data_IF_762955523915
#
_entry.id   IF_762955523915
#
_cell.length_a   1.000
_cell.length_b   1.000
_cell.length_c   1.000
_cell.angle_alpha   90.00
_cell.angle_beta   90.00
_cell.angle_gamma   90.00
#
_symmetry.space_group_name_H-M   'P 1'
#
loop_
_entity.id
_entity.type
_entity.pdbx_description
1 polymer ?
#
# COMPACT_ATOMS: atom_id res chain seq x y z
N UNK A 1 17.25 41.57 -6.83
CA UNK A 1 17.46 40.41 -5.73
C UNK A 1 16.50 40.82 -4.40
N UNK A 2 15.33 39.87 -5.10
CA UNK A 2 14.39 39.73 -4.09
C UNK A 2 14.41 39.27 -2.65
N UNK A 3 13.63 40.45 -1.71
CA UNK A 3 14.06 39.66 -0.16
C UNK A 3 13.21 38.37 -0.19
N UNK A 4 13.94 37.77 1.18
CA UNK A 4 13.68 36.30 1.46
C UNK A 4 12.02 36.18 2.41
N UNK A 5 11.21 37.15 2.57
CA UNK A 5 10.06 37.04 3.18
C UNK A 5 9.24 36.40 2.92
N UNK A 6 9.04 35.72 1.34
CA UNK A 6 8.20 34.58 1.15
C UNK A 6 8.28 33.06 2.19
N UNK A 7 9.50 32.94 2.55
CA UNK A 7 9.47 31.63 3.06
C UNK A 7 9.27 31.53 4.78
N UNK A 8 9.59 32.81 5.18
CA UNK A 8 9.11 32.60 6.90
C UNK A 8 7.83 33.05 7.19
N UNK A 9 6.74 33.04 5.62
CA UNK A 9 5.29 33.00 6.15
C UNK A 9 4.43 31.77 6.25
N UNK A 10 5.49 30.67 5.58
CA UNK A 10 5.33 29.26 5.56
C UNK A 10 5.49 28.71 7.21
N UNK A 11 5.87 29.10 7.70
CA UNK A 11 6.70 28.77 9.14
C UNK A 11 5.72 28.77 10.33
N UNK A 12 4.52 29.83 9.71
CA UNK A 12 3.85 30.07 10.73
C UNK A 12 2.37 30.44 10.34
N UNK A 13 1.92 28.95 9.78
CA UNK A 13 0.75 28.66 9.71
C UNK A 13 0.51 28.02 11.16
N UNK A 14 -0.81 28.18 11.69
CA UNK A 14 -0.98 27.09 12.89
C UNK A 14 -1.47 25.97 12.29
N UNK A 15 0.06 25.13 11.68
CA UNK A 15 -0.67 23.69 12.19
C UNK A 15 -1.55 23.42 13.46
N UNK A 16 -2.60 22.85 13.02
CA UNK A 16 -3.70 22.60 14.55
C UNK A 16 -2.74 21.75 15.76
N UNK A 17 -2.50 22.98 16.64
CA UNK A 17 -2.34 22.33 17.64
C UNK A 17 -3.21 21.84 18.55
N UNK A 18 -3.96 20.77 17.77
CA UNK A 18 -4.37 19.37 18.23
C UNK A 18 -3.90 18.90 19.71
N UNK A 19 -3.92 19.44 20.70
CA UNK A 19 -2.85 18.20 21.70
C UNK A 19 -3.03 16.71 21.39
N UNK A 20 -1.94 16.10 20.96
CA UNK A 20 -1.83 14.91 20.65
C UNK A 20 -1.68 14.58 22.13
N UNK A 21 -2.40 14.25 23.06
CA UNK A 21 -2.66 13.74 24.29
C UNK A 21 -2.58 12.27 23.55
N UNK A 22 -1.85 10.90 23.99
CA UNK A 22 -1.14 10.08 23.73
C UNK A 22 -1.93 9.94 24.33
N UNK A 23 -3.18 9.42 22.94
CA UNK A 23 -4.42 8.53 23.39
C UNK A 23 -3.78 6.75 23.89
N UNK A 24 -3.90 7.03 25.08
CA UNK A 24 -3.27 5.75 25.87
C UNK A 24 -4.62 4.99 25.71
N UNK A 25 -4.02 3.94 24.39
CA UNK A 25 -5.22 2.74 23.94
C UNK A 25 -5.26 1.95 24.62
N UNK A 26 -6.50 2.09 25.48
CA UNK A 26 -7.40 0.77 25.74
C UNK A 26 -7.05 -0.29 24.43
N UNK A 27 -6.88 -1.29 24.98
CA UNK A 27 -6.09 -2.66 23.86
C UNK A 27 -7.17 -2.60 22.92
N UNK A 28 -6.66 -2.26 21.82
CA UNK A 28 -7.58 -1.78 20.71
C UNK A 28 -9.07 -2.66 20.70
N UNK A 29 -10.06 -2.34 20.85
CA UNK A 29 -11.00 -3.14 20.73
C UNK A 29 -11.39 -3.15 19.56
N UNK A 30 -11.38 -4.46 19.01
CA UNK A 30 -11.94 -4.66 17.35
C UNK A 30 -12.85 -4.54 17.05
N UNK A 31 -13.02 -3.61 15.91
CA UNK A 31 -14.29 -3.10 15.73
C UNK A 31 -14.21 -4.24 14.32
N UNK A 32 -15.29 -4.54 14.13
CA UNK A 32 -15.88 -5.41 12.99
C UNK A 32 -15.85 -4.60 11.43
N UNK A 33 -16.19 -3.29 11.65
CA UNK A 33 -16.52 -2.85 10.57
C UNK A 33 -15.02 -2.44 9.89
N UNK A 34 -13.53 -1.88 10.69
CA UNK A 34 -12.55 -1.25 10.61
C UNK A 34 -11.77 -2.72 10.31
N UNK A 35 -12.30 -3.95 10.74
CA UNK A 35 -11.28 -5.56 10.68
C UNK A 35 -12.21 -5.47 9.13
N UNK A 36 -13.52 -5.55 8.73
CA UNK A 36 -13.96 -6.03 7.33
C UNK A 36 -13.77 -5.23 5.99
N UNK A 37 -13.26 -3.88 6.66
CA UNK A 37 -12.69 -2.81 5.53
C UNK A 37 -10.93 -3.10 5.19
N UNK A 38 -10.39 -3.54 6.37
CA UNK A 38 -8.77 -3.95 5.95
C UNK A 38 -9.10 -5.47 5.23
N UNK A 39 -9.70 -6.34 5.40
CA UNK A 39 -9.55 -7.62 4.42
C UNK A 39 -10.23 -6.87 3.13
N UNK A 40 -11.14 -5.84 2.85
CA UNK A 40 -11.95 -5.60 1.91
C UNK A 40 -10.03 -4.83 1.08
N UNK A 41 -10.04 -3.87 1.61
CA UNK A 41 -8.82 -2.86 1.30
C UNK A 41 -7.17 -4.32 0.84
N UNK A 42 -7.30 -5.13 1.43
CA UNK A 42 -6.21 -6.50 1.15
C UNK A 42 -6.68 -7.31 0.04
N UNK A 43 -7.83 -7.49 -0.33
CA UNK A 43 -8.28 -8.03 -1.59
C UNK A 43 -8.21 -7.19 -2.98
N UNK A 44 -8.67 -5.68 -2.50
CA UNK A 44 -8.10 -4.91 -3.73
C UNK A 44 -6.96 -4.83 -3.92
N UNK A 45 -5.93 -4.92 -2.88
CA UNK A 45 -4.46 -4.99 -3.19
C UNK A 45 -3.87 -5.97 -3.94
N UNK A 46 -4.45 -7.07 -3.34
CA UNK A 46 -4.38 -8.80 -4.42
C UNK A 46 -4.70 -8.49 -5.57
N UNK A 47 -5.78 -8.15 -5.90
CA UNK A 47 -6.36 -7.52 -7.13
C UNK A 47 -5.43 -6.56 -8.52
N UNK A 48 -4.42 -5.79 -7.52
CA UNK A 48 -3.42 -5.09 -8.24
C UNK A 48 -2.81 -6.18 -9.01
N UNK A 49 -2.42 -7.37 -8.21
CA UNK A 49 -1.32 -8.36 -8.67
C UNK A 49 -1.65 -9.29 -9.56
N UNK A 50 -3.06 -9.93 -9.58
CA UNK A 50 -3.67 -11.16 -10.01
C UNK A 50 -4.79 -10.17 -10.60
N UNK A 51 -5.89 -9.62 -11.34
CA UNK A 51 -4.85 -10.18 -13.01
C UNK A 51 -4.21 -8.53 -13.48
N UNK A 52 -4.16 -7.51 -12.50
CA UNK A 52 -3.86 -6.21 -12.65
C UNK A 52 -2.18 -6.02 -13.23
N UNK A 53 -1.50 -6.85 -12.94
CA UNK A 53 -0.03 -7.10 -13.49
C UNK A 53 -0.53 -7.91 -14.91
N UNK A 54 -0.85 -8.73 -15.43
CA UNK A 54 -1.08 -10.02 -16.25
C UNK A 54 -1.75 -9.18 -17.25
N UNK A 55 -2.53 -8.10 -17.18
CA UNK A 55 -3.61 -7.44 -17.93
C UNK A 55 -2.07 -6.30 -18.49
N UNK A 56 -1.97 -5.73 -17.63
CA UNK A 56 -1.23 -4.27 -18.28
C UNK A 56 0.34 -4.85 -18.69
N UNK A 57 1.08 -5.64 -18.31
CA UNK A 57 2.19 -6.28 -18.83
C UNK A 57 2.18 -7.27 -19.87
N UNK A 58 1.03 -8.17 -19.58
CA UNK A 58 0.52 -9.22 -20.88
C UNK A 58 0.30 -8.12 -22.00
N UNK A 59 -0.26 -7.10 -22.10
CA UNK A 59 -0.77 -6.13 -22.82
C UNK A 59 0.94 -5.71 -23.79
N UNK A 60 1.41 -5.49 -23.49
CA UNK A 60 2.89 -5.05 -23.29
C UNK A 60 3.38 -6.03 -24.43
N UNK A 61 3.58 -6.89 -24.30
CA UNK A 61 4.40 -8.49 -24.74
C UNK A 61 3.92 -8.85 -25.97
N UNK A 62 4.78 -9.44 -26.53
CA UNK A 62 3.76 -10.00 -27.66
C UNK A 62 2.90 -11.58 -27.60
N UNK A 63 2.42 -11.68 -28.67
CA UNK A 63 0.88 -12.57 -28.02
C UNK A 63 1.57 -13.57 -27.63
N UNK A 64 2.71 -14.26 -28.09
CA UNK A 64 3.26 -15.70 -28.27
C UNK A 64 3.74 -15.70 -26.77
N UNK A 65 4.13 -14.49 -25.82
CA UNK A 65 4.69 -14.44 -24.74
C UNK A 65 3.84 -14.41 -23.68
N UNK A 66 2.14 -13.73 -23.82
CA UNK A 66 1.13 -13.33 -22.77
C UNK A 66 1.50 -14.54 -22.02
N UNK A 67 1.30 -15.75 -21.83
CA UNK A 67 1.23 -16.75 -20.94
C UNK A 67 2.70 -16.84 -20.27
N UNK A 68 3.32 -16.63 -20.61
CA UNK A 68 4.60 -16.45 -19.95
C UNK A 68 4.41 -15.89 -18.63
N UNK A 69 3.83 -14.53 -19.29
CA UNK A 69 4.08 -13.28 -18.33
C UNK A 69 2.99 -13.82 -17.04
N UNK A 70 1.78 -14.40 -17.61
CA UNK A 70 0.68 -14.40 -17.00
C UNK A 70 0.93 -15.56 -15.69
N UNK A 71 2.09 -17.08 -15.89
CA UNK A 71 2.80 -17.45 -15.13
C UNK A 71 3.69 -17.02 -14.08
N UNK A 72 4.68 -16.22 -14.68
CA UNK A 72 5.34 -15.50 -13.96
C UNK A 72 5.02 -14.75 -13.07
N UNK A 73 3.84 -14.26 -13.37
CA UNK A 73 3.54 -13.22 -12.10
C UNK A 73 2.14 -13.50 -10.89
N UNK A 74 1.64 -15.36 -11.20
CA UNK A 74 1.21 -16.17 -10.50
C UNK A 74 2.32 -16.52 -9.44
N UNK A 75 3.11 -17.03 -10.13
CA UNK A 75 4.42 -18.16 -9.62
C UNK A 75 5.19 -16.61 -8.01
N UNK A 76 5.20 -15.76 -9.17
CA UNK A 76 6.20 -14.63 -8.15
C UNK A 76 5.42 -13.83 -7.46
N UNK A 77 3.66 -14.60 -7.37
CA UNK A 77 2.41 -14.11 -6.09
C UNK A 77 2.61 -14.42 -5.00
N UNK A 78 2.68 -16.24 -5.41
CA UNK A 78 2.78 -17.45 -4.14
C UNK A 78 4.33 -16.97 -3.72
N UNK A 79 5.32 -17.42 -4.46
CA UNK A 79 6.51 -16.91 -3.87
C UNK A 79 6.56 -16.18 -3.24
N UNK A 80 5.96 -14.76 -3.23
CA UNK A 80 5.98 -13.93 -2.25
C UNK A 80 5.31 -13.62 -1.09
N UNK A 81 3.89 -14.25 -1.04
CA UNK A 81 2.90 -14.47 -0.26
C UNK A 81 4.24 -15.83 1.03
N UNK A 82 4.52 -16.23 0.09
CA UNK A 82 5.20 -17.36 1.51
C UNK A 82 6.41 -16.86 1.94
N UNK A 83 7.19 -16.03 1.00
CA UNK A 83 8.46 -15.45 2.17
C UNK A 83 7.84 -14.34 2.97
N UNK A 84 6.92 -13.24 2.60
CA UNK A 84 5.88 -12.79 3.44
C UNK A 84 5.51 -13.72 4.68
N UNK A 85 5.02 -14.44 5.30
CA UNK A 85 5.04 -15.85 5.77
C UNK A 85 5.94 -15.83 7.01
N UNK A 86 6.83 -16.27 6.26
CA UNK A 86 7.84 -16.67 6.60
C UNK A 86 8.80 -16.18 7.26
N UNK A 87 9.47 -14.67 6.78
CA UNK A 87 10.22 -13.81 7.37
C UNK A 87 9.94 -12.22 7.05
N UNK A 88 8.81 -12.30 5.40
CA UNK A 88 8.87 -11.07 5.81
C UNK A 88 7.81 -9.55 6.35
N UNK A 89 6.87 -10.51 6.70
CA UNK A 89 6.17 -10.13 8.13
C UNK A 89 7.10 -9.84 9.34
N UNK A 90 7.96 -10.41 9.80
CA UNK A 90 8.67 -10.29 11.10
C UNK A 90 10.12 -9.43 10.65
N UNK A 91 10.51 -9.46 9.32
CA UNK A 91 11.80 -8.39 8.92
C UNK A 91 11.60 -6.72 8.75
#
# INVERSE_FOLDING_TARGET
MPPRFGLLGLLLAPFPLGTALAQESAPPALDSGDTAWMLTATALVLMMTIPGLVLFYGGMVRKQNVLSVAMQVFATACVSTIVWMVIGYSL
#
